data_IF_932040030875
#
_entry.id   IF_932040030875
#
_cell.length_a   1.000
_cell.length_b   1.000
_cell.length_c   1.000
_cell.angle_alpha   90.00
_cell.angle_beta   90.00
_cell.angle_gamma   90.00
#
_symmetry.space_group_name_H-M   'P 1'
#
loop_
_entity.id
_entity.type
_entity.pdbx_description
1 polymer ?
#
# COMPACT_ATOMS: atom_id res chain seq x y z
N UNK A 1 31.98 25.01 -48.35
CA UNK A 1 32.44 26.19 -46.86
C UNK A 1 31.58 27.62 -47.03
N UNK A 2 30.35 27.65 -46.70
CA UNK A 2 29.56 29.02 -46.53
C UNK A 2 28.44 29.08 -45.52
N UNK A 3 28.73 30.37 -44.85
CA UNK A 3 28.56 30.48 -43.49
C UNK A 3 27.21 30.66 -43.42
N UNK A 4 26.42 30.54 -41.87
CA UNK A 4 25.11 30.66 -41.41
C UNK A 4 25.50 32.07 -40.19
N UNK A 5 25.30 33.06 -40.41
CA UNK A 5 25.53 34.37 -39.53
C UNK A 5 24.24 34.53 -38.29
N UNK A 6 24.59 34.79 -37.45
CA UNK A 6 23.96 35.78 -36.82
C UNK A 6 22.93 35.05 -35.68
N UNK A 7 22.79 35.13 -34.05
CA UNK A 7 23.12 36.64 -33.34
C UNK A 7 23.27 36.54 -31.87
N UNK A 8 23.46 37.79 -31.47
CA UNK A 8 23.23 38.27 -29.91
C UNK A 8 24.35 37.92 -28.42
N UNK A 9 24.49 38.96 -28.44
CA UNK A 9 25.76 39.14 -26.95
C UNK A 9 24.19 39.29 -26.10
N UNK A 10 24.88 39.66 -24.75
CA UNK A 10 23.94 39.60 -23.60
C UNK A 10 23.39 40.77 -22.75
N UNK A 11 21.98 40.81 -21.94
CA UNK A 11 22.05 41.42 -20.72
C UNK A 11 21.43 40.92 -19.44
N UNK A 12 21.94 41.54 -18.71
CA UNK A 12 21.45 40.78 -17.29
C UNK A 12 20.62 41.62 -16.82
N UNK A 13 19.24 41.01 -15.93
CA UNK A 13 18.44 41.46 -15.02
C UNK A 13 18.58 40.88 -13.50
N UNK A 14 18.38 41.75 -12.75
CA UNK A 14 18.58 41.93 -11.37
C UNK A 14 17.68 41.56 -10.42
N UNK A 15 18.22 41.05 -9.13
CA UNK A 15 17.12 41.35 -7.86
C UNK A 15 15.41 40.98 -7.37
N UNK A 16 15.75 40.06 -6.86
CA UNK A 16 15.12 40.15 -5.26
C UNK A 16 13.45 39.70 -5.00
N UNK A 17 13.31 38.96 -4.92
CA UNK A 17 11.58 38.62 -3.70
C UNK A 17 11.10 37.51 -3.26
N UNK A 18 11.51 37.94 -2.08
CA UNK A 18 10.50 36.97 -0.86
C UNK A 18 10.88 35.88 -0.57
N UNK A 19 11.83 35.24 0.66
CA UNK A 19 11.68 34.51 1.90
C UNK A 19 10.01 34.13 2.01
N UNK A 20 9.48 33.21 1.81
CA UNK A 20 7.94 33.27 2.37
C UNK A 20 8.36 32.52 3.44
N UNK A 21 8.10 32.49 4.72
CA UNK A 21 7.90 32.08 5.85
C UNK A 21 7.08 31.28 5.62
N UNK A 22 6.93 30.31 5.67
CA UNK A 22 6.37 28.55 5.94
C UNK A 22 5.53 28.74 7.13
N UNK A 23 4.09 28.61 6.81
CA UNK A 23 3.04 28.24 7.78
C UNK A 23 3.51 26.72 8.38
N UNK A 24 2.93 27.07 9.15
CA UNK A 24 2.85 25.47 10.21
C UNK A 24 1.48 24.55 9.59
N UNK A 25 2.08 23.87 8.72
CA UNK A 25 0.99 22.91 8.09
C UNK A 25 0.54 21.86 9.61
N UNK A 26 -0.49 22.83 10.52
CA UNK A 26 -1.24 21.78 11.32
C UNK A 26 -2.42 20.86 10.98
N UNK A 27 -1.52 19.92 9.83
CA UNK A 27 -2.40 18.45 9.18
C UNK A 27 -2.81 17.58 10.63
N UNK A 28 -4.30 18.02 10.85
CA UNK A 28 -5.24 17.04 11.25
C UNK A 28 -5.34 16.05 10.73
N UNK A 29 -4.81 14.87 11.12
CA UNK A 29 -4.79 13.89 11.24
C UNK A 29 -5.77 13.51 10.93
N UNK A 30 -6.47 12.81 10.17
CA UNK A 30 -8.23 12.14 10.33
C UNK A 30 -7.64 10.46 10.73
N UNK A 31 -8.43 9.69 11.87
CA UNK A 31 -8.16 8.48 12.29
C UNK A 31 -7.70 7.83 11.03
N UNK A 32 -6.57 7.27 11.08
CA UNK A 32 -6.20 6.86 9.97
C UNK A 32 -7.16 5.08 10.27
N UNK A 33 -7.90 4.24 9.74
CA UNK A 33 -8.54 3.13 9.59
C UNK A 33 -7.62 2.36 9.80
N UNK A 34 -7.37 0.94 10.65
CA UNK A 34 -6.39 0.27 10.74
C UNK A 34 -6.29 -0.80 9.34
N UNK A 35 -5.51 -0.57 9.14
CA UNK A 35 -5.30 -1.55 7.45
C UNK A 35 -5.64 -2.66 7.36
N UNK A 36 -6.61 -3.15 6.56
CA UNK A 36 -7.16 -4.61 6.65
C UNK A 36 -6.30 -5.62 5.78
N UNK A 37 -6.02 -6.80 6.41
CA UNK A 37 -5.09 -7.50 5.43
C UNK A 37 -6.17 -8.06 4.51
N UNK A 38 -6.22 -8.61 3.18
CA UNK A 38 -6.92 -9.22 2.31
C UNK A 38 -6.48 -10.58 2.00
N UNK A 39 -7.14 -11.73 2.09
CA UNK A 39 -6.57 -12.71 1.29
C UNK A 39 -7.91 -13.63 0.32
N UNK A 40 -7.17 -13.98 -0.45
CA UNK A 40 -7.98 -14.92 -1.96
C UNK A 40 -7.61 -16.15 -1.26
N UNK A 41 -9.04 -16.82 -0.96
CA UNK A 41 -8.34 -18.37 -1.19
C UNK A 41 -9.26 -19.12 -1.97
N UNK A 42 -8.79 -20.13 -2.36
CA UNK A 42 -9.49 -20.78 -3.46
C UNK A 42 -9.68 -21.94 -2.84
N UNK A 43 -10.92 -22.66 -3.06
CA UNK A 43 -11.39 -24.21 -3.25
C UNK A 43 -11.29 -25.01 -3.91
N UNK A 44 -10.64 -26.13 -4.11
CA UNK A 44 -10.82 -26.40 -5.39
C UNK A 44 -11.02 -28.44 -4.98
N UNK A 45 -10.75 -29.08 -5.65
CA UNK A 45 -11.03 -30.57 -5.35
C UNK A 45 -10.06 -31.03 -4.21
N UNK A 46 -10.55 -31.27 -2.94
CA UNK A 46 -9.58 -32.03 -1.74
C UNK A 46 -8.55 -30.69 -1.38
N UNK A 47 -8.61 -29.52 -1.85
CA UNK A 47 -7.09 -28.61 -1.67
C UNK A 47 -7.76 -27.41 -1.32
N UNK A 48 -7.10 -26.54 -0.42
CA UNK A 48 -6.79 -24.76 -0.47
C UNK A 48 -6.08 -24.41 -1.10
N UNK A 49 -5.92 -22.88 -1.61
CA UNK A 49 -4.84 -22.33 -1.95
C UNK A 49 -5.22 -20.80 -1.66
N UNK A 50 -4.25 -20.22 -0.96
CA UNK A 50 -2.79 -20.79 -0.40
C UNK A 50 -3.33 -21.66 0.84
N UNK A 51 -2.21 -22.50 0.82
CA UNK A 51 -2.72 -23.87 2.21
C UNK A 51 -2.36 -23.46 3.55
N UNK A 52 -1.69 -21.86 3.69
CA UNK A 52 -0.86 -21.29 4.75
C UNK A 52 -1.45 -19.85 4.47
N UNK A 53 -1.85 -19.09 5.79
CA UNK A 53 -2.07 -17.51 6.29
C UNK A 53 -1.23 -17.65 7.56
N UNK A 54 -0.03 -16.37 7.01
CA UNK A 54 0.20 -16.10 8.17
C UNK A 54 0.10 -14.62 8.57
N UNK A 55 -0.17 -14.53 9.39
CA UNK A 55 -1.06 -12.83 10.50
C UNK A 55 -0.31 -12.39 12.14
N UNK A 56 -0.33 -11.40 11.66
CA UNK A 56 0.18 -11.03 13.36
C UNK A 56 -0.81 -10.83 14.51
N UNK A 57 -0.90 -11.49 15.24
CA UNK A 57 -1.74 -10.58 16.94
C UNK A 57 -2.13 -9.42 16.25
N UNK A 58 -3.61 -9.05 16.64
CA UNK A 58 -4.73 -7.99 16.61
C UNK A 58 -4.57 -7.45 14.63
N UNK A 59 -4.14 -7.83 14.07
CA UNK A 59 -4.20 -8.05 12.31
C UNK A 59 -6.03 -7.71 12.38
N UNK A 60 -6.59 -7.02 11.48
CA UNK A 60 -7.88 -7.34 11.13
C UNK A 60 -7.78 -8.06 9.71
N UNK A 61 -8.52 -8.99 9.38
CA UNK A 61 -8.36 -10.14 8.09
C UNK A 61 -9.28 -9.95 7.71
N UNK A 62 -9.58 -9.96 6.49
CA UNK A 62 -10.48 -10.21 5.46
C UNK A 62 -10.14 -11.17 4.62
N UNK A 63 -11.18 -11.98 4.49
CA UNK A 63 -11.24 -13.27 3.74
C UNK A 63 -12.05 -13.36 2.41
N UNK A 64 -11.71 -13.86 1.15
CA UNK A 64 -12.60 -14.13 0.20
C UNK A 64 -12.61 -15.47 0.03
N UNK A 65 -13.19 -16.17 -0.37
CA UNK A 65 -13.23 -17.47 -0.35
C UNK A 65 -13.38 -17.73 -1.51
N UNK A 66 -13.09 -18.26 -2.48
CA UNK A 66 -13.72 -18.59 -4.06
C UNK A 66 -13.56 -20.17 -4.41
N UNK A 67 -14.87 -20.51 -4.53
CA UNK A 67 -15.06 -22.30 -4.85
C UNK A 67 -15.06 -22.49 -6.19
N UNK A 68 -14.30 -23.36 -6.77
CA UNK A 68 -13.60 -23.62 -7.64
C UNK A 68 -14.52 -25.21 -8.17
N UNK A 69 -14.97 -25.51 -7.77
CA UNK A 69 -15.73 -26.86 -7.48
C UNK A 69 -16.29 -27.57 -6.20
N UNK A 70 -17.50 -28.53 -6.10
CA UNK A 70 -18.10 -29.02 -5.23
C UNK A 70 -18.54 -28.38 -4.06
N UNK A 71 -18.75 -28.74 -2.91
CA UNK A 71 -18.96 -28.62 -1.36
C UNK A 71 -17.61 -28.56 -0.59
N UNK A 72 -17.60 -27.44 0.10
CA UNK A 72 -16.70 -27.20 1.24
C UNK A 72 -16.99 -27.00 2.64
N UNK A 73 -16.53 -27.63 3.33
CA UNK A 73 -16.81 -26.99 4.64
C UNK A 73 -16.02 -26.52 5.19
N UNK A 74 -15.69 -25.34 4.97
CA UNK A 74 -14.33 -23.79 5.30
C UNK A 74 -14.75 -24.29 6.57
N UNK A 75 -13.66 -24.04 7.84
CA UNK A 75 -13.71 -24.20 9.23
C UNK A 75 -12.62 -23.04 9.29
N UNK A 76 -12.69 -21.74 10.49
CA UNK A 76 -11.66 -21.34 11.27
C UNK A 76 -11.29 -21.66 12.05
N UNK A 77 -10.72 -22.58 12.63
CA UNK A 77 -10.45 -23.40 13.89
C UNK A 77 -9.60 -22.02 14.41
N UNK A 78 -9.78 -21.88 16.01
CA UNK A 78 -8.90 -21.43 16.53
C UNK A 78 -8.01 -22.18 17.01
N UNK A 79 -6.61 -22.06 16.63
CA UNK A 79 -5.66 -22.59 17.45
C UNK A 79 -4.22 -21.79 18.26
N UNK A 80 -4.84 -21.71 19.40
CA UNK A 80 -4.00 -21.39 20.66
C UNK A 80 -2.93 -22.71 20.91
N UNK A 81 -1.52 -22.16 20.21
CA UNK A 81 -0.22 -22.75 21.18
C UNK A 81 -0.05 -22.25 21.99
N UNK A 82 -0.74 -22.59 23.42
CA UNK A 82 -0.35 -22.38 24.70
C UNK A 82 0.99 -22.24 24.64
N UNK A 83 1.70 -20.96 25.12
CA UNK A 83 2.90 -20.76 25.59
C UNK A 83 3.02 -21.17 26.61
N UNK A 84 3.89 -22.14 26.95
CA UNK A 84 4.61 -22.80 28.12
C UNK A 84 5.14 -21.40 28.79
N UNK A 85 4.60 -21.14 29.64
CA UNK A 85 5.91 -19.63 31.11
C UNK A 85 6.42 -20.46 31.26
#
# INVERSE_FOLDING_TARGET
>A
MSKKDSSSAPETNSAGSAETESLPDSSSQAPSTPAVKEFTVVGKSFSFSPSAMKVNLGDRVRIIFRNEGGNHDWVIAQYQSGGQH
#
